data_IF_262991774667
#
_entry.id   IF_262991774667
#
_cell.length_a   1.000
_cell.length_b   1.000
_cell.length_c   1.000
_cell.angle_alpha   90.00
_cell.angle_beta   90.00
_cell.angle_gamma   90.00
#
_symmetry.space_group_name_H-M   'P 1'
#
loop_
_entity.id
_entity.type
_entity.pdbx_description
1 polymer ?
#
# COMPACT_ATOMS: atom_id res chain seq x y z
N UNK A 1 5.75 23.63 -10.01
CA UNK A 1 4.36 23.68 -10.72
C UNK A 1 5.29 25.02 -11.49
N UNK A 2 6.44 25.63 -12.07
CA UNK A 2 7.09 26.23 -12.69
C UNK A 2 7.37 26.00 -14.27
N UNK A 3 8.35 24.32 -13.59
CA UNK A 3 8.56 23.37 -15.03
C UNK A 3 7.26 22.84 -15.39
N UNK A 4 6.18 22.86 -14.82
CA UNK A 4 5.15 21.99 -16.24
C UNK A 4 4.33 23.31 -16.36
N UNK A 5 4.36 24.67 -15.97
CA UNK A 5 3.69 25.86 -16.59
C UNK A 5 4.67 26.60 -17.37
N UNK A 6 6.01 25.98 -17.78
CA UNK A 6 6.71 26.37 -18.81
C UNK A 6 6.47 25.37 -20.25
N UNK A 7 5.82 24.50 -20.02
CA UNK A 7 5.57 23.51 -21.04
C UNK A 7 4.33 23.75 -22.12
N UNK A 8 4.84 23.98 -23.59
CA UNK A 8 3.57 24.53 -24.33
C UNK A 8 2.76 23.11 -24.74
N UNK A 9 2.91 22.27 -24.17
CA UNK A 9 2.43 21.12 -24.37
C UNK A 9 1.56 20.37 -23.79
N UNK A 10 1.36 21.15 -21.99
CA UNK A 10 0.30 21.18 -21.01
C UNK A 10 -0.25 22.25 -20.67
N UNK A 11 -1.58 21.80 -19.93
CA UNK A 11 -2.58 22.54 -19.61
C UNK A 11 -2.96 22.30 -17.92
N UNK A 12 -2.66 23.23 -17.31
CA UNK A 12 -3.07 22.91 -15.84
C UNK A 12 -4.39 23.69 -15.95
N UNK A 13 -5.50 22.72 -15.37
CA UNK A 13 -7.05 23.48 -15.01
C UNK A 13 -6.83 22.83 -13.93
N UNK A 14 -7.24 24.13 -13.11
CA UNK A 14 -7.57 23.99 -11.28
C UNK A 14 -9.11 23.89 -11.54
N UNK A 15 -9.49 23.67 -10.21
CA UNK A 15 -11.00 23.34 -10.06
C UNK A 15 -11.47 22.76 -10.96
N UNK A 16 -11.18 21.72 -11.74
CA UNK A 16 -11.65 20.91 -12.80
C UNK A 16 -11.69 19.39 -12.27
N UNK A 17 -12.88 19.34 -12.40
CA UNK A 17 -13.11 17.32 -12.01
C UNK A 17 -13.52 16.83 -13.64
N UNK A 18 -12.91 15.51 -13.41
CA UNK A 18 -13.53 14.40 -14.61
C UNK A 18 -14.95 13.56 -13.97
N UNK A 19 -15.74 14.62 -14.79
CA UNK A 19 -17.32 13.59 -14.23
C UNK A 19 -17.89 12.44 -15.21
N UNK A 20 -16.87 12.06 -16.18
CA UNK A 20 -17.37 10.99 -16.97
C UNK A 20 -16.25 11.16 -18.39
N UNK A 21 -16.64 10.17 -19.20
CA UNK A 21 -15.80 10.01 -21.03
C UNK A 21 -16.64 8.59 -21.66
N UNK A 22 -15.82 8.44 -22.65
CA UNK A 22 -16.74 7.56 -23.40
C UNK A 22 -15.34 7.54 -24.62
N UNK A 23 -16.00 6.53 -25.88
CA UNK A 23 -15.71 6.36 -26.54
C UNK A 23 -15.99 4.68 -27.34
N UNK A 24 -15.64 4.36 -28.74
CA UNK A 24 -15.57 2.61 -29.13
C UNK A 24 -14.49 2.43 -29.15
N UNK A 25 -14.68 1.13 -27.93
CA UNK A 25 -13.21 0.30 -27.66
C UNK A 25 -12.33 0.91 -26.83
N UNK A 26 -12.01 1.95 -27.28
CA UNK A 26 -11.15 3.17 -26.44
C UNK A 26 -11.44 4.53 -25.87
N UNK A 27 -10.83 4.85 -24.99
CA UNK A 27 -11.23 6.42 -24.52
C UNK A 27 -10.75 7.54 -26.06
N UNK A 28 -12.14 8.46 -26.31
CA UNK A 28 -11.72 9.50 -27.38
C UNK A 28 -12.31 10.97 -26.66
N UNK A 29 -12.73 10.74 -25.91
CA UNK A 29 -13.52 12.17 -25.01
C UNK A 29 -13.63 11.77 -23.33
N UNK A 30 -13.49 13.01 -22.44
CA UNK A 30 -13.55 13.15 -21.06
C UNK A 30 -14.96 14.47 -21.05
N UNK A 31 -15.88 13.95 -19.73
CA UNK A 31 -16.27 15.19 -19.23
C UNK A 31 -15.87 15.71 -18.15
N UNK A 32 -15.51 17.76 -18.58
CA UNK A 32 -14.64 17.77 -17.25
C UNK A 32 -15.37 19.16 -16.93
N UNK A 33 -15.79 18.73 -15.55
CA UNK A 33 -16.77 19.42 -14.85
C UNK A 33 -16.01 20.75 -13.79
N UNK A 34 -16.25 22.17 -14.43
CA UNK A 34 -16.00 23.28 -13.49
C UNK A 34 -16.25 23.52 -12.14
N UNK A 35 -15.68 23.12 -11.16
CA UNK A 35 -16.70 23.06 -9.91
C UNK A 35 -16.60 24.34 -9.21
N UNK A 36 -16.91 25.31 -9.90
CA UNK A 36 -17.01 27.21 -9.27
C UNK A 36 -18.25 27.48 -10.35
N UNK A 37 -18.75 26.54 -11.01
CA UNK A 37 -19.89 26.65 -11.89
C UNK A 37 -20.55 25.80 -12.27
N UNK A 38 -20.23 24.67 -12.31
CA UNK A 38 -21.09 22.73 -12.07
C UNK A 38 -21.09 22.76 -13.91
N UNK A 39 -20.44 23.55 -14.48
CA UNK A 39 -20.56 23.04 -16.25
C UNK A 39 -19.98 22.34 -16.14
N UNK A 40 -20.37 21.11 -17.40
CA UNK A 40 -19.53 20.00 -17.74
C UNK A 40 -19.18 20.15 -19.47
N UNK A 41 -17.98 20.39 -19.92
CA UNK A 41 -17.56 20.47 -20.96
C UNK A 41 -16.53 19.13 -21.21
N UNK A 42 -16.91 18.75 -22.86
CA UNK A 42 -16.18 17.64 -23.48
C UNK A 42 -14.93 17.76 -23.98
N UNK A 43 -13.85 17.16 -23.83
CA UNK A 43 -12.69 17.29 -23.77
C UNK A 43 -12.35 16.48 -24.72
N UNK A 44 -11.10 15.87 -26.08
CA UNK A 44 -11.04 15.15 -26.72
C UNK A 44 -9.96 14.40 -25.57
N UNK A 45 -9.65 13.26 -25.81
CA UNK A 45 -8.74 12.70 -24.66
C UNK A 45 -8.62 11.22 -25.21
N UNK A 46 -7.44 10.75 -26.14
CA UNK A 46 -6.89 9.24 -26.14
C UNK A 46 -6.37 8.54 -24.60
N UNK A 47 -6.31 9.17 -23.66
CA UNK A 47 -5.82 8.59 -22.77
C UNK A 47 -6.34 9.33 -21.38
N UNK A 48 -6.20 8.56 -20.01
CA UNK A 48 -6.34 9.44 -19.03
C UNK A 48 -5.31 8.27 -17.92
N UNK A 49 -4.46 9.30 -16.96
CA UNK A 49 -3.95 8.89 -16.06
C UNK A 49 -4.22 9.37 -14.96
N UNK A 50 -4.12 8.71 -13.53
CA UNK A 50 -4.37 8.72 -12.32
C UNK A 50 -3.69 8.69 -11.51
N UNK A 51 -3.37 9.84 -10.72
CA UNK A 51 -2.36 10.26 -10.01
C UNK A 51 -3.11 10.68 -8.70
N UNK A 52 -3.96 10.70 -8.52
CA UNK A 52 -4.84 10.70 -6.60
C UNK A 52 -4.08 9.96 -5.62
N UNK A 53 -3.56 9.04 -5.90
CA UNK A 53 -2.84 8.29 -4.94
C UNK A 53 -3.51 6.80 -4.82
N UNK A 54 -2.77 6.19 -3.75
CA UNK A 54 -3.41 5.15 -3.83
C UNK A 54 -3.63 4.65 -2.16
N UNK A 55 -4.70 3.44 -2.01
CA UNK A 55 -5.33 3.54 -0.03
C UNK A 55 -4.71 1.26 -0.23
N UNK A 56 -3.92 1.24 0.59
CA UNK A 56 -3.50 0.09 0.86
C UNK A 56 -5.25 -1.07 1.39
N UNK A 57 -4.94 -1.76 1.17
CA UNK A 57 -6.23 -2.32 1.74
C UNK A 57 -5.52 -3.66 2.61
N UNK A 58 -5.43 -2.95 3.84
CA UNK A 58 -4.91 -3.57 5.55
C UNK A 58 -5.43 -3.32 6.41
N UNK A 59 -7.34 -2.93 6.37
CA UNK A 59 -8.27 -3.21 7.47
C UNK A 59 -8.29 -4.12 8.15
N UNK A 60 -7.87 -5.54 7.70
CA UNK A 60 -7.89 -6.74 8.15
C UNK A 60 -6.72 -7.04 9.35
N UNK A 61 -5.73 -6.30 9.13
CA UNK A 61 -4.67 -6.66 9.63
C UNK A 61 -4.80 -6.09 11.28
N UNK A 62 -4.05 -7.11 12.19
CA UNK A 62 -4.22 -7.11 13.54
C UNK A 62 -3.69 -5.58 14.26
N UNK A 63 -4.27 -4.71 15.56
CA UNK A 63 -3.77 -3.11 15.63
C UNK A 63 -1.57 -3.53 16.11
N UNK A 64 -1.60 -4.64 16.42
CA UNK A 64 -0.28 -5.30 16.54
C UNK A 64 1.00 -4.83 14.88
N UNK A 65 0.36 -4.92 14.13
CA UNK A 65 0.70 -4.81 13.04
C UNK A 65 0.85 -2.92 12.70
N UNK A 66 1.51 -2.55 12.86
CA UNK A 66 1.49 -0.95 13.05
C UNK A 66 1.18 -0.37 11.21
N UNK A 67 0.54 0.76 11.42
CA UNK A 67 0.32 1.36 9.92
C UNK A 67 0.86 2.87 10.14
N UNK A 68 1.28 3.68 9.30
CA UNK A 68 1.33 5.07 8.87
C UNK A 68 0.28 5.86 9.10
N UNK A 69 -0.10 6.91 9.26
CA UNK A 69 -1.45 7.70 8.91
C UNK A 69 -2.20 7.79 7.97
N UNK A 70 -1.83 6.64 6.56
CA UNK A 70 -2.20 6.55 5.38
C UNK A 70 -2.39 5.14 5.17
N UNK A 71 -2.75 4.21 6.18
CA UNK A 71 -3.47 3.21 6.90
C UNK A 71 -2.03 1.67 5.76
N UNK A 72 -0.66 2.18 5.36
CA UNK A 72 1.15 1.52 4.94
C UNK A 72 0.66 0.86 6.26
N UNK A 73 1.72 -0.36 5.87
CA UNK A 73 2.12 -0.93 6.96
C UNK A 73 3.71 -0.46 6.96
N UNK A 74 3.50 -0.37 8.70
CA UNK A 74 5.55 0.20 8.87
C UNK A 74 6.01 -1.28 8.89
N UNK A 75 7.55 -0.88 8.26
CA UNK A 75 8.96 -2.35 8.72
C UNK A 75 10.20 -1.56 9.55
N UNK A 76 10.59 -2.17 9.57
CA UNK A 76 11.45 -2.07 10.81
C UNK A 76 11.93 -0.73 10.85
N UNK A 77 12.71 -0.06 9.69
CA UNK A 77 13.32 1.29 9.57
C UNK A 77 12.61 2.27 9.46
N UNK A 78 10.84 2.15 9.75
CA UNK A 78 9.72 2.94 9.88
C UNK A 78 9.47 2.78 11.21
N UNK A 79 9.51 1.83 12.32
CA UNK A 79 8.54 1.36 13.39
C UNK A 79 9.14 2.39 14.28
N UNK A 80 8.72 3.19 14.93
CA UNK A 80 9.05 3.81 15.88
C UNK A 80 9.64 3.67 16.96
N UNK A 81 11.06 3.62 17.47
CA UNK A 81 11.86 2.85 18.45
C UNK A 81 10.68 3.03 19.84
N UNK A 82 10.29 4.09 20.41
CA UNK A 82 9.37 3.95 21.56
C UNK A 82 8.40 3.51 21.63
N UNK A 83 7.93 2.57 22.68
CA UNK A 83 6.78 2.08 22.47
C UNK A 83 6.49 0.32 22.72
N UNK A 84 7.63 -0.16 21.60
CA UNK A 84 7.75 -1.30 21.80
C UNK A 84 8.59 -2.22 22.43
N UNK A 85 8.27 -3.42 23.04
CA UNK A 85 9.33 -4.65 24.13
C UNK A 85 10.34 -4.36 22.89
N UNK A 86 11.68 -4.04 24.06
CA UNK A 86 13.09 -4.95 23.20
C UNK A 86 12.68 -6.19 23.28
N UNK A 87 13.30 -6.58 21.40
CA UNK A 87 13.51 -7.98 21.19
C UNK A 87 14.93 -8.51 21.31
N UNK A 88 14.54 -9.98 21.90
CA UNK A 88 16.47 -10.22 21.94
C UNK A 88 17.00 -10.23 20.56
N UNK A 89 16.81 -9.97 19.48
CA UNK A 89 17.52 -9.25 18.15
C UNK A 89 17.13 -8.12 17.24
N UNK A 90 17.88 -7.61 16.92
CA UNK A 90 17.68 -6.43 16.04
C UNK A 90 16.35 -7.05 14.35
N UNK A 91 15.35 -5.75 14.74
CA UNK A 91 14.07 -6.15 13.74
C UNK A 91 14.66 -6.89 12.35
N UNK A 92 14.06 -7.33 11.60
CA UNK A 92 14.26 -7.97 10.41
C UNK A 92 14.31 -6.57 8.85
N UNK A 93 14.81 -6.43 8.53
CA UNK A 93 14.13 -5.41 7.51
C UNK A 93 12.84 -5.01 6.83
N UNK A 94 12.29 -5.84 6.44
CA UNK A 94 11.06 -6.56 5.86
C UNK A 94 9.66 -6.64 7.18
N UNK A 95 10.57 -7.07 8.33
CA UNK A 95 9.63 -7.24 9.69
C UNK A 95 9.03 -6.13 9.50
N UNK A 96 7.33 -6.21 10.14
CA UNK A 96 6.61 -5.70 11.21
C UNK A 96 6.25 -5.09 12.58
N UNK A 97 5.99 -4.33 13.09
CA UNK A 97 5.82 -4.42 14.32
C UNK A 97 5.72 -5.48 15.36
N UNK A 98 4.91 -6.47 14.73
CA UNK A 98 4.65 -7.86 14.99
C UNK A 98 5.70 -8.84 14.67
N UNK A 99 6.70 -9.11 15.66
CA UNK A 99 7.54 -10.39 15.42
C UNK A 99 7.27 -11.48 14.44
N UNK A 100 8.31 -11.86 13.51
CA UNK A 100 7.69 -12.68 12.34
C UNK A 100 7.15 -12.88 11.32
N UNK A 101 6.16 -11.55 11.47
CA UNK A 101 5.48 -10.74 10.18
C UNK A 101 5.71 -10.09 9.53
N UNK A 102 5.94 -10.05 8.33
CA UNK A 102 6.58 -9.45 7.34
C UNK A 102 6.10 -8.91 6.02
N UNK A 103 6.07 -7.71 5.39
CA UNK A 103 5.33 -7.21 4.81
C UNK A 103 6.19 -6.76 3.68
N UNK A 104 5.77 -6.83 2.34
CA UNK A 104 6.28 -6.59 1.22
C UNK A 104 5.78 -5.65 -0.59
N UNK A 105 6.29 -5.13 -0.82
CA UNK A 105 5.41 -4.41 -1.85
C UNK A 105 4.56 -3.26 -1.46
N UNK A 106 3.89 -2.84 -2.40
CA UNK A 106 2.66 -1.80 -2.32
C UNK A 106 2.12 -1.59 -1.29
N UNK A 107 1.99 -3.10 0.04
CA UNK A 107 1.11 -2.12 1.14
C UNK A 107 1.90 -1.83 2.41
N UNK A 108 3.37 -2.00 1.99
CA UNK A 108 4.21 -1.14 2.57
C UNK A 108 4.68 0.48 2.77
N UNK A 109 4.92 0.99 3.84
CA UNK A 109 5.15 2.52 4.06
C UNK A 109 6.51 2.65 2.83
N UNK A 110 6.71 3.47 2.31
CA UNK A 110 7.43 4.59 1.63
C UNK A 110 8.40 3.19 0.55
N UNK A 111 7.54 1.85 0.44
CA UNK A 111 7.97 1.36 -0.61
C UNK A 111 7.50 2.19 -2.01
N UNK A 112 8.46 1.58 -3.15
CA UNK A 112 8.82 1.83 -4.55
C UNK A 112 7.65 2.48 -5.52
N UNK A 113 6.15 1.20 -4.98
CA UNK A 113 5.54 1.55 -5.91
C UNK A 113 5.51 0.89 -7.25
N UNK A 114 6.38 0.18 -7.26
CA UNK A 114 6.47 -0.65 -8.66
C UNK A 114 6.64 -2.10 -8.35
N UNK A 115 6.47 -3.05 -9.52
CA UNK A 115 5.99 -4.37 -9.11
C UNK A 115 7.72 -4.98 -9.56
N UNK A 116 8.70 -4.60 -10.21
CA UNK A 116 9.97 -5.41 -10.14
C UNK A 116 10.29 -5.35 -8.60
N UNK A 117 10.51 -3.87 -7.81
CA UNK A 117 10.50 -3.75 -6.85
C UNK A 117 10.03 -4.51 -5.58
N UNK A 118 8.60 -5.36 -5.60
CA UNK A 118 7.69 -5.82 -4.84
C UNK A 118 8.16 -7.65 -5.14
N UNK A 119 8.68 -7.71 -6.49
CA UNK A 119 9.33 -8.90 -6.25
C UNK A 119 10.57 -9.47 -6.07
N UNK A 120 11.28 -8.10 -5.95
CA UNK A 120 12.83 -7.92 -5.26
C UNK A 120 12.38 -7.93 -3.72
N UNK A 121 11.86 -7.79 -3.08
CA UNK A 121 11.37 -8.01 -1.70
C UNK A 121 10.85 -8.98 -1.25
N UNK A 122 9.57 -9.47 -1.76
CA UNK A 122 9.88 -10.95 -1.62
C UNK A 122 10.29 -11.66 -1.48
N UNK A 123 11.42 -11.71 -2.47
CA UNK A 123 12.77 -12.44 -2.08
C UNK A 123 13.29 -12.27 -1.01
N UNK A 124 13.85 -11.22 -0.58
CA UNK A 124 14.53 -10.83 0.27
C UNK A 124 13.33 -11.32 1.72
N UNK A 125 12.26 -11.13 1.46
CA UNK A 125 11.63 -11.47 2.42
C UNK A 125 11.75 -12.96 3.29
N UNK A 126 11.97 -13.69 2.29
CA UNK A 126 11.57 -15.50 1.99
C UNK A 126 13.06 -15.86 3.07
N UNK A 127 14.28 -14.62 2.61
CA UNK A 127 15.29 -14.97 3.43
C UNK A 127 15.40 -15.04 4.82
N UNK A 128 14.55 -13.76 5.23
CA UNK A 128 14.08 -13.21 6.68
C UNK A 128 13.36 -14.35 7.33
N UNK A 129 12.45 -14.85 6.73
CA UNK A 129 11.03 -15.83 7.63
C UNK A 129 12.54 -16.99 7.58
N UNK A 130 12.80 -17.73 6.66
CA UNK A 130 14.36 -18.46 7.20
C UNK A 130 14.75 -17.97 8.36
N UNK A 131 15.63 -17.02 8.41
CA UNK A 131 16.39 -16.51 9.39
C UNK A 131 15.78 -16.04 10.65
N UNK A 132 14.45 -15.89 10.95
CA UNK A 132 13.84 -15.83 11.85
C UNK A 132 13.30 -17.25 12.27
N UNK A 133 13.32 -18.39 11.55
CA UNK A 133 12.67 -19.49 12.10
C UNK A 133 13.67 -20.12 12.29
N UNK A 134 14.54 -20.35 11.75
CA UNK A 134 15.90 -20.99 12.42
C UNK A 134 16.36 -20.09 14.03
N UNK A 135 16.26 -19.19 14.08
CA UNK A 135 16.56 -18.34 15.51
C UNK A 135 15.41 -19.05 16.35
N UNK A 136 13.72 -19.07 15.81
CA UNK A 136 12.95 -19.32 16.87
C UNK A 136 13.42 -20.55 17.13
N UNK A 137 13.46 -21.71 16.57
CA UNK A 137 13.84 -22.96 16.86
C UNK A 137 15.14 -22.98 17.70
N UNK A 138 15.54 -22.40 17.61
CA UNK A 138 17.10 -22.23 18.33
C UNK A 138 16.82 -21.60 19.41
N UNK A 139 15.90 -21.26 19.70
CA UNK A 139 15.71 -20.67 21.13
C UNK A 139 14.40 -21.27 22.24
N UNK A 140 14.24 -22.28 21.80
CA UNK A 140 13.40 -23.21 22.44
C UNK A 140 11.90 -22.60 21.98
N UNK A 141 11.35 -22.36 20.93
CA UNK A 141 10.16 -22.16 20.57
C UNK A 141 8.93 -22.48 21.20
N UNK A 142 8.20 -21.51 21.94
CA UNK A 142 6.85 -21.73 22.28
C UNK A 142 5.79 -22.33 21.72
N UNK A 143 4.47 -22.91 21.92
CA UNK A 143 3.82 -23.73 20.46
C UNK A 143 3.76 -22.52 19.88
N UNK A 144 3.54 -22.72 18.77
CA UNK A 144 2.91 -21.85 17.99
C UNK A 144 1.44 -21.56 18.58
N UNK A 145 0.89 -20.48 18.86
CA UNK A 145 -0.44 -20.37 18.54
C UNK A 145 -0.97 -20.58 17.09
N UNK A 146 -2.08 -21.25 17.21
CA UNK A 146 -2.53 -21.56 16.19
C UNK A 146 -2.90 -20.32 15.00
N UNK A 147 -2.27 -20.64 13.96
CA UNK A 147 -2.42 -19.40 12.56
C UNK A 147 -3.99 -19.54 12.19
N UNK A 148 -4.76 -18.13 12.07
CA UNK A 148 -5.67 -18.23 11.50
C UNK A 148 -5.85 -18.90 10.29
N UNK A 149 -7.11 -19.49 10.36
CA UNK A 149 -7.05 -20.13 8.82
C UNK A 149 -7.08 -19.25 7.92
N UNK A 150 -6.88 -20.03 6.84
CA UNK A 150 -7.07 -19.31 5.44
C UNK A 150 -8.33 -18.37 5.63
N UNK A 151 -9.35 -19.04 5.68
CA UNK A 151 -11.19 -18.68 5.93
C UNK A 151 -11.14 -17.13 6.70
N UNK A 152 -10.45 -17.12 7.80
CA UNK A 152 -10.60 -15.76 8.41
C UNK A 152 -9.94 -14.68 8.27
N UNK A 153 -8.85 -15.19 6.96
CA UNK A 153 -8.02 -13.77 6.44
C UNK A 153 -9.09 -13.75 4.70
N UNK A 154 -9.80 -14.43 4.83
CA UNK A 154 -11.01 -13.92 3.29
C UNK A 154 -12.34 -13.62 3.81
N UNK A 155 -13.02 -13.47 5.46
CA UNK A 155 -14.32 -12.60 5.26
C UNK A 155 -13.99 -12.03 6.81
N UNK A 156 -13.72 -10.80 6.97
CA UNK A 156 -14.08 -10.12 8.28
C UNK A 156 -15.01 -9.92 8.75
N UNK A 157 -16.71 -10.57 8.25
CA UNK A 157 -17.84 -10.59 8.92
C UNK A 157 -18.32 -11.87 9.26
N UNK A 158 -17.45 -13.00 9.48
CA UNK A 158 -17.81 -14.54 9.39
C UNK A 158 -17.66 -14.82 11.20
N UNK A 159 -17.62 -13.83 11.78
CA UNK A 159 -17.61 -14.70 13.81
C UNK A 159 -19.09 -14.80 13.99
N UNK A 160 -19.44 -16.07 14.26
CA UNK A 160 -20.96 -16.74 14.76
C UNK A 160 -20.87 -16.30 16.34
N UNK A 161 -22.09 -15.69 16.34
CA UNK A 161 -22.65 -15.30 18.07
C UNK A 161 -22.63 -16.77 18.78
#
# INVERSE_FOLDING_TARGET
IDEIAARSNVEVRVNAEVVGGGGEGRLEHLLVSDRTTGRAERVDAAGLFLFIGARPHTEWLPPEIERDERGFVLTAPDIPLEGHAPLERPPLHLETSLPGVFAVGDVRSRSVKRVASAVGEGSVAIQQVHEYLLRWRLAGAPPMVDAPSPADVRNPHSVST
#
